data_IF_244891960549
#
_entry.id   IF_244891960549
#
_cell.length_a   1.000
_cell.length_b   1.000
_cell.length_c   1.000
_cell.angle_alpha   90.00
_cell.angle_beta   90.00
_cell.angle_gamma   90.00
#
_symmetry.space_group_name_H-M   'P 1'
#
loop_
_entity.id
_entity.type
_entity.pdbx_description
1 polymer ?
#
# COMPACT_ATOMS: atom_id res chain seq x y z
N UNK A 1 9.69 -14.03 1.87
CA UNK A 1 9.20 -12.50 2.11
C UNK A 1 8.13 -11.74 1.85
N UNK A 2 7.06 -11.57 2.29
CA UNK A 2 5.96 -11.05 1.79
C UNK A 2 5.56 -9.98 1.70
N UNK A 3 6.82 -8.81 1.29
CA UNK A 3 7.19 -7.49 1.25
C UNK A 3 6.47 -7.13 -0.05
N UNK A 4 5.57 -6.22 -0.10
CA UNK A 4 4.47 -5.61 -0.93
C UNK A 4 4.85 -4.16 -1.36
N UNK A 5 4.41 -3.89 -2.72
CA UNK A 5 4.71 -2.88 -2.90
C UNK A 5 3.61 -1.68 -3.32
N UNK A 6 2.87 -0.66 -3.00
CA UNK A 6 2.13 0.08 -2.71
C UNK A 6 2.13 1.35 -4.20
N UNK A 7 0.88 0.89 -4.50
CA UNK A 7 1.00 1.75 -5.68
C UNK A 7 -0.65 2.54 -5.41
N UNK A 8 -0.53 3.71 -6.24
CA UNK A 8 -1.97 4.85 -5.93
C UNK A 8 -2.74 4.91 -7.20
N UNK A 9 -3.91 4.14 -7.52
CA UNK A 9 -4.25 4.25 -9.03
C UNK A 9 -4.86 5.57 -9.05
N UNK A 10 -4.82 6.33 -10.10
CA UNK A 10 -5.22 7.50 -10.53
C UNK A 10 -5.26 7.75 -12.37
N UNK A 11 -6.57 7.84 -12.83
CA UNK A 11 -6.90 7.92 -14.26
C UNK A 11 -6.35 7.00 -14.97
N UNK A 12 -6.71 5.65 -14.08
CA UNK A 12 -5.90 4.34 -14.90
C UNK A 12 -4.54 4.04 -14.88
N UNK A 13 -3.67 4.77 -14.16
CA UNK A 13 -2.97 4.27 -14.04
C UNK A 13 -1.63 4.66 -12.30
N UNK A 14 -1.31 3.23 -12.25
CA UNK A 14 -0.71 2.99 -11.21
C UNK A 14 0.56 3.94 -10.95
N UNK A 15 0.58 4.50 -9.80
CA UNK A 15 1.89 5.46 -9.48
C UNK A 15 2.50 4.77 -7.84
N UNK A 16 3.23 4.25 -7.93
CA UNK A 16 4.63 3.45 -7.31
C UNK A 16 5.04 4.69 -5.91
N UNK A 17 4.00 4.64 -4.78
CA UNK A 17 4.24 5.23 -3.56
C UNK A 17 5.16 4.76 -2.86
N UNK A 18 5.37 3.72 -1.89
CA UNK A 18 5.65 3.21 -0.89
C UNK A 18 6.60 1.66 -1.55
N UNK A 19 7.67 1.46 -1.72
CA UNK A 19 8.59 -0.19 -1.31
C UNK A 19 8.28 -0.91 -0.72
N UNK A 20 8.48 -2.42 -0.32
CA UNK A 20 8.25 -3.19 0.71
C UNK A 20 8.14 -3.08 1.98
N UNK A 21 6.53 -2.80 1.17
CA UNK A 21 5.70 -2.78 2.61
C UNK A 21 5.32 -4.13 3.27
N UNK A 22 5.38 -4.36 4.95
CA UNK A 22 5.30 -5.54 5.07
C UNK A 22 3.74 -5.46 6.12
N UNK A 23 3.70 -4.06 6.45
CA UNK A 23 2.05 -3.86 7.46
C UNK A 23 1.75 -2.72 6.58
N UNK A 24 0.19 -3.39 6.89
CA UNK A 24 -1.08 -2.11 6.57
C UNK A 24 -1.99 -2.60 7.22
N UNK A 25 -2.38 -0.90 7.97
CA UNK A 25 -3.63 -1.67 8.95
C UNK A 25 -4.85 -0.35 8.42
N UNK A 26 -5.74 -0.79 8.43
CA UNK A 26 -6.91 0.44 8.02
C UNK A 26 -7.02 0.59 9.28
N UNK A 27 -7.66 2.07 9.63
CA UNK A 27 -8.14 2.72 10.60
C UNK A 27 -9.55 3.99 10.31
N UNK A 28 -10.18 3.51 10.19
CA UNK A 28 -11.28 4.66 9.66
C UNK A 28 -11.14 4.90 8.50
N UNK A 29 -11.04 6.38 8.16
CA UNK A 29 -10.80 6.48 6.56
C UNK A 29 -9.44 6.64 6.71
N UNK A 30 -8.47 6.33 7.08
CA UNK A 30 -7.31 6.20 7.08
C UNK A 30 -6.15 4.62 7.16
N UNK A 31 -5.13 4.62 6.14
CA UNK A 31 -4.33 3.56 6.02
C UNK A 31 -2.73 3.82 6.59
N UNK A 32 -2.44 3.11 7.61
CA UNK A 32 -0.85 3.09 7.85
C UNK A 32 -0.61 2.04 7.25
N UNK A 33 0.36 2.15 6.84
CA UNK A 33 1.78 1.61 5.76
C UNK A 33 3.21 2.05 6.32
N UNK A 34 3.50 0.54 6.69
CA UNK A 34 4.78 0.46 7.48
C UNK A 34 5.70 -0.66 6.14
N UNK A 35 6.97 -0.41 6.33
CA UNK A 35 7.75 -0.93 5.18
C UNK A 35 8.78 -1.33 6.33
N UNK A 36 9.62 -2.77 5.66
CA UNK A 36 10.61 -3.64 5.73
C UNK A 36 11.70 -2.78 7.04
N UNK A 37 11.95 -1.54 6.80
CA UNK A 37 12.64 -0.82 7.34
C UNK A 37 12.18 -0.09 8.46
N UNK A 38 10.35 0.22 8.83
CA UNK A 38 9.90 0.59 10.30
C UNK A 38 9.64 2.26 9.83
N UNK A 39 9.98 2.60 8.56
CA UNK A 39 9.30 3.92 8.15
C UNK A 39 7.54 3.77 7.50
N UNK A 40 7.24 5.03 7.99
CA UNK A 40 5.59 4.41 8.38
C UNK A 40 5.05 5.63 7.55
N UNK A 41 3.72 5.23 6.89
CA UNK A 41 3.07 6.51 5.97
C UNK A 41 1.83 6.28 6.71
N UNK A 42 1.27 7.12 6.70
CA UNK A 42 -0.21 6.92 7.15
C UNK A 42 -1.33 7.88 5.76
N UNK A 43 -2.06 7.74 5.09
CA UNK A 43 -3.29 8.17 4.00
C UNK A 43 -4.46 7.99 3.90
N UNK A 44 -5.28 8.64 3.40
CA UNK A 44 -6.61 8.91 3.31
C UNK A 44 -7.22 8.11 2.23
N UNK A 45 -6.57 7.34 1.83
CA UNK A 45 -6.71 6.25 1.02
C UNK A 45 -7.65 4.82 0.75
N UNK A 46 -8.19 4.41 0.47
CA UNK A 46 -8.86 2.81 0.31
C UNK A 46 -8.35 1.71 -0.64
N UNK A 47 -8.14 0.81 -0.08
CA UNK A 47 -7.80 -0.26 -0.82
C UNK A 47 -8.33 -0.78 -1.42
N UNK A 48 -8.26 -0.96 -3.07
CA UNK A 48 -8.87 -1.31 -4.01
C UNK A 48 -8.11 -2.91 -4.60
N UNK A 49 -7.03 -3.39 -4.30
CA UNK A 49 -6.48 -4.66 -4.98
C UNK A 49 -5.48 -4.84 -3.52
N UNK A 50 -5.75 -6.39 -3.21
CA UNK A 50 -4.05 -6.45 -2.35
C UNK A 50 -4.10 -8.00 -3.20
N UNK A 51 -3.17 -8.04 -3.79
CA UNK A 51 -2.50 -9.20 -4.72
C UNK A 51 -1.71 -9.87 -4.11
N UNK A 52 -1.47 -10.96 -3.25
CA UNK A 52 -0.40 -11.66 -2.77
C UNK A 52 0.91 -12.42 -4.13
N UNK A 53 0.08 -12.40 -5.04
CA UNK A 53 0.80 -13.60 -6.29
C UNK A 53 1.93 -12.23 -6.39
N UNK A 54 1.69 -11.16 -6.60
CA UNK A 54 2.06 -9.78 -7.39
C UNK A 54 3.02 -9.05 -6.49
N UNK A 55 2.35 -9.58 -4.84
CA UNK A 55 3.29 -8.47 -4.14
C UNK A 55 3.04 -7.12 -4.28
N UNK A 56 1.62 -6.69 -4.80
CA UNK A 56 1.37 -5.62 -4.68
C UNK A 56 0.21 -5.41 -4.36
N UNK A 57 0.05 -4.18 -3.96
CA UNK A 57 -1.31 -3.15 -2.88
C UNK A 57 -1.59 -2.13 -3.97
N UNK A 58 -2.64 -1.89 -4.21
CA UNK A 58 -2.88 -0.97 -5.08
C UNK A 58 -4.34 0.21 -3.91
N UNK A 59 -4.03 1.18 -4.23
CA UNK A 59 -5.36 2.01 -3.37
C UNK A 59 -5.65 2.71 -4.33
N UNK A 60 -7.25 3.90 -4.12
CA UNK A 60 -7.60 4.45 -4.79
C UNK A 60 -7.95 5.61 -4.05
#
# INVERSE_FOLDING_TARGET
>A
MCESNVYIEKEGKEILIFKDVDFIQPMGDQIILRDILGEEKVLKNRIKIISFRDHKIILE
#
